data_IF_537634227739
#
_entry.id   IF_537634227739
#
_cell.length_a   1.000
_cell.length_b   1.000
_cell.length_c   1.000
_cell.angle_alpha   90.00
_cell.angle_beta   90.00
_cell.angle_gamma   90.00
#
_symmetry.space_group_name_H-M   'P 1'
#
loop_
_entity.id
_entity.type
_entity.pdbx_description
1 polymer ?
#
# COMPACT_ATOMS: atom_id res chain seq x y z
N UNK A 1 -8.38 -6.26 15.10
CA UNK A 1 -7.83 -4.98 14.37
C UNK A 1 -6.42 -4.44 14.46
N UNK A 2 -5.71 -4.96 13.45
CA UNK A 2 -4.14 -4.16 13.72
C UNK A 2 -4.03 -2.54 13.85
N UNK A 3 -2.72 -2.28 13.58
CA UNK A 3 -2.14 -0.79 13.59
C UNK A 3 -3.04 -0.01 12.33
N UNK A 4 -3.49 0.85 12.53
CA UNK A 4 -4.02 1.91 11.08
C UNK A 4 -3.40 2.93 10.85
N UNK A 5 -3.30 3.40 10.01
CA UNK A 5 -2.18 4.60 9.39
C UNK A 5 -3.31 5.21 8.70
N UNK A 6 -3.34 6.60 8.41
CA UNK A 6 -3.72 7.94 7.35
C UNK A 6 -2.48 7.73 6.09
N UNK A 7 -2.84 7.09 5.26
CA UNK A 7 -2.23 7.97 3.76
C UNK A 7 -2.61 8.37 2.88
N UNK A 8 -2.06 8.99 1.75
CA UNK A 8 -2.71 9.87 0.51
C UNK A 8 -3.41 8.96 -0.47
N UNK A 9 -4.12 9.06 -0.99
CA UNK A 9 -4.79 8.31 -2.33
C UNK A 9 -4.42 9.09 -3.86
N UNK A 10 -3.75 8.50 -4.74
CA UNK A 10 -3.51 9.48 -6.35
C UNK A 10 -3.86 8.33 -7.51
N UNK A 11 -4.91 7.48 -7.56
CA UNK A 11 -5.24 6.35 -8.36
C UNK A 11 -7.00 6.66 -8.89
N UNK A 12 -6.92 6.18 -10.60
CA UNK A 12 -8.08 5.56 -10.66
C UNK A 12 -8.39 4.48 -10.69
N UNK A 13 -6.99 3.54 -10.39
CA UNK A 13 -7.23 2.49 -11.33
C UNK A 13 -7.00 1.55 -9.49
N UNK A 14 -7.03 0.47 -9.17
CA UNK A 14 -6.82 -0.41 -8.23
C UNK A 14 -6.52 -1.67 -8.62
N UNK A 15 -5.87 -2.76 -7.81
CA UNK A 15 -5.48 -3.89 -7.88
C UNK A 15 -7.12 -5.02 -8.16
N UNK A 16 -7.23 -5.49 -8.64
CA UNK A 16 -8.30 -6.72 -8.61
C UNK A 16 -8.23 -8.11 -8.31
N UNK A 17 -7.49 -8.40 -8.90
CA UNK A 17 -6.91 -10.13 -8.49
C UNK A 17 -5.27 -9.88 -8.46
N UNK A 18 -5.02 -10.70 -7.59
CA UNK A 18 -3.77 -10.76 -7.78
C UNK A 18 -3.10 -12.08 -7.42
N UNK A 19 -1.81 -11.68 -8.17
CA UNK A 19 -0.98 -13.47 -8.44
C UNK A 19 -0.76 -14.25 -7.62
N UNK A 20 -0.35 -15.12 -7.42
CA UNK A 20 -0.77 -16.20 -6.60
C UNK A 20 1.02 -16.17 -5.89
N UNK A 21 1.54 -15.37 -6.06
CA UNK A 21 2.98 -15.07 -5.25
C UNK A 21 2.86 -13.85 -4.19
N UNK A 22 1.95 -12.97 -4.32
CA UNK A 22 1.74 -11.69 -3.66
C UNK A 22 0.69 -11.83 -2.23
N UNK A 23 1.07 -11.42 -1.64
CA UNK A 23 0.39 -11.48 -0.42
C UNK A 23 -0.40 -9.89 -0.05
N UNK A 24 -1.43 -9.37 -0.01
CA UNK A 24 -2.17 -8.54 0.83
C UNK A 24 -1.94 -8.52 2.50
N UNK A 25 -1.14 -7.05 2.65
CA UNK A 25 -0.48 -6.78 3.79
C UNK A 25 -1.73 -5.55 4.13
N UNK A 26 -1.57 -4.36 3.13
CA UNK A 26 -2.83 -3.44 3.89
C UNK A 26 -3.81 -3.28 3.22
N UNK A 27 -5.30 -2.65 3.24
CA UNK A 27 -6.13 -2.25 2.83
C UNK A 27 -7.02 -1.19 3.42
N UNK A 28 -7.64 -0.47 2.51
CA UNK A 28 -8.83 0.53 2.78
C UNK A 28 -9.92 0.06 3.12
N UNK A 29 -10.47 1.06 3.63
CA UNK A 29 -12.38 0.62 4.44
C UNK A 29 -13.26 -0.01 3.70
N UNK A 30 -13.12 0.55 2.48
CA UNK A 30 -13.98 0.04 0.94
C UNK A 30 -13.15 -1.36 0.47
N UNK A 31 -12.32 -2.12 1.20
CA UNK A 31 -11.80 -3.13 1.00
C UNK A 31 -10.38 -3.20 -0.50
N UNK A 32 -10.21 -1.95 -0.93
CA UNK A 32 -9.38 -1.87 -1.91
C UNK A 32 -7.89 -1.73 -1.37
N UNK A 33 -6.97 -2.77 -1.67
CA UNK A 33 -5.66 -3.64 -1.56
C UNK A 33 -4.54 -2.44 -1.70
N UNK A 34 -4.17 -1.86 -0.49
CA UNK A 34 -3.37 -0.63 -0.56
C UNK A 34 -1.63 -1.20 -0.94
N UNK A 35 -1.74 -2.01 0.11
CA UNK A 35 -0.19 -2.89 -0.09
C UNK A 35 -0.18 -4.75 -0.64
N UNK A 36 0.99 -4.58 -0.96
CA UNK A 36 1.81 -6.06 -1.08
C UNK A 36 2.80 -6.76 -0.94
N UNK A 37 2.79 -8.03 -0.77
CA UNK A 37 4.34 -8.40 -0.51
C UNK A 37 4.61 -9.54 -1.18
N UNK A 38 5.90 -9.86 -1.70
CA UNK A 38 6.07 -11.23 -2.49
C UNK A 38 6.78 -12.07 -1.03
N UNK A 39 5.76 -13.25 -1.05
CA UNK A 39 6.12 -14.29 0.02
C UNK A 39 7.00 -15.06 0.27
N UNK A 40 8.31 -14.91 -0.61
CA UNK A 40 9.39 -15.99 -0.76
C UNK A 40 10.54 -14.97 -1.58
N UNK A 41 10.48 -13.46 -0.84
CA UNK A 41 11.54 -12.58 -1.54
C UNK A 41 12.08 -12.15 -0.21
N UNK A 42 13.44 -11.87 -0.32
CA UNK A 42 13.86 -11.19 1.26
C UNK A 42 13.51 -9.70 1.34
N UNK A 43 13.15 -8.64 0.34
CA UNK A 43 12.38 -7.65 0.73
C UNK A 43 11.81 -7.10 -1.14
N UNK A 44 10.70 -7.51 -1.16
CA UNK A 44 9.81 -6.75 -2.41
C UNK A 44 8.30 -6.38 -1.95
N UNK A 45 8.31 -5.09 -2.06
CA UNK A 45 6.57 -4.32 -1.13
C UNK A 45 6.29 -3.46 -2.48
N UNK A 46 5.35 -3.76 -2.51
CA UNK A 46 4.02 -2.73 -3.50
C UNK A 46 3.23 -1.71 -2.55
N UNK A 47 3.07 -1.12 -2.60
CA UNK A 47 1.90 0.25 -2.27
C UNK A 47 1.39 1.28 -3.08
N UNK A 48 0.07 1.35 -3.15
CA UNK A 48 -0.72 2.46 -4.02
C UNK A 48 -0.68 3.60 -3.64
N UNK A 49 -0.38 3.62 -2.61
CA UNK A 49 -0.47 5.44 -2.14
C UNK A 49 1.07 5.76 -2.30
N UNK A 50 1.00 7.23 -2.67
CA UNK A 50 2.27 7.69 -2.94
C UNK A 50 3.41 8.11 -1.63
N UNK A 51 4.29 7.46 -1.12
CA UNK A 51 4.91 7.78 0.04
C UNK A 51 6.12 8.86 0.14
N UNK A 52 6.60 9.09 -0.93
CA UNK A 52 7.30 10.14 -1.28
C UNK A 52 6.78 11.49 -1.25
N UNK A 53 5.11 11.57 -1.62
CA UNK A 53 4.70 12.76 -1.16
C UNK A 53 4.24 13.15 0.38
N UNK A 54 3.75 12.25 1.52
CA UNK A 54 3.92 12.07 2.51
C UNK A 54 4.90 12.76 2.85
N UNK A 55 6.21 11.60 2.68
CA UNK A 55 7.58 12.11 3.52
C UNK A 55 8.00 13.37 3.10
N UNK A 56 7.83 14.43 1.72
CA UNK A 56 7.98 15.20 1.75
C UNK A 56 7.02 16.42 2.52
N UNK A 57 5.73 15.96 2.60
CA UNK A 57 5.24 16.58 3.42
C UNK A 57 5.66 17.16 5.08
N UNK A 58 5.88 15.83 5.24
CA UNK A 58 6.28 15.74 6.67
C UNK A 58 7.70 16.42 6.92
N UNK A 59 8.62 16.47 6.32
CA UNK A 59 10.13 17.50 6.36
C UNK A 59 9.92 18.86 6.14
N UNK A 60 8.76 19.08 5.89
CA UNK A 60 8.31 20.66 5.53
C UNK A 60 7.57 21.23 6.85
N UNK A 61 7.56 20.38 7.61
CA UNK A 61 6.51 20.94 8.99
C UNK A 61 7.65 21.24 9.94
#
# INVERSE_FOLDING_TARGET
MGPHGIVNSMHHQAVKDLAPSLRAVAWAPDGIVEAVEVEKHPFALGIQWHPEELARAMTRA
#
